data_IF_780113029362
#
_entry.id   IF_780113029362
#
_cell.length_a   1.000
_cell.length_b   1.000
_cell.length_c   1.000
_cell.angle_alpha   90.00
_cell.angle_beta   90.00
_cell.angle_gamma   90.00
#
_symmetry.space_group_name_H-M   'P 1'
#
loop_
_entity.id
_entity.type
_entity.pdbx_description
1 polymer ?
#
# COMPACT_ATOMS: atom_id res chain seq x y z
N UNK A 1 -3.76 61.71 24.38
CA UNK A 1 -3.89 60.82 23.17
C UNK A 1 -2.05 60.65 22.98
N UNK A 2 -2.27 59.15 22.86
CA UNK A 2 -0.78 58.67 22.20
C UNK A 2 -0.32 57.32 23.36
N UNK A 3 -1.19 56.23 23.62
CA UNK A 3 -0.35 54.88 24.18
C UNK A 3 -0.64 53.72 23.35
N UNK A 4 -1.25 54.05 21.64
CA UNK A 4 -1.36 52.67 21.35
C UNK A 4 -1.08 52.14 20.09
N UNK A 5 0.32 52.93 19.95
CA UNK A 5 0.70 52.46 18.23
C UNK A 5 1.84 51.62 18.64
N UNK A 6 2.71 51.12 19.33
CA UNK A 6 4.05 50.31 19.45
C UNK A 6 3.88 48.68 19.25
N UNK A 7 2.77 48.29 19.12
CA UNK A 7 2.34 46.48 19.43
C UNK A 7 2.27 45.89 17.74
N UNK A 8 2.12 46.37 16.82
CA UNK A 8 1.71 46.17 15.54
C UNK A 8 3.09 45.71 14.45
N UNK A 9 4.38 46.39 15.26
CA UNK A 9 5.20 46.20 14.19
C UNK A 9 6.30 44.99 13.75
N UNK A 10 5.88 44.05 15.21
CA UNK A 10 6.67 42.86 15.52
C UNK A 10 6.32 41.88 14.66
N UNK A 11 4.98 41.80 14.40
CA UNK A 11 4.62 40.38 13.96
C UNK A 11 4.68 40.11 12.51
N UNK A 12 4.68 41.37 12.06
CA UNK A 12 5.34 41.11 10.12
C UNK A 12 6.29 40.62 9.94
N UNK A 13 7.60 40.69 10.92
CA UNK A 13 9.00 40.34 10.26
C UNK A 13 8.92 38.89 10.86
N UNK A 14 8.21 38.08 11.72
CA UNK A 14 8.26 36.96 11.73
C UNK A 14 7.57 36.30 11.10
N UNK A 15 6.44 36.44 10.05
CA UNK A 15 5.81 35.80 9.15
C UNK A 15 6.90 35.75 8.14
N UNK A 16 7.48 36.87 7.88
CA UNK A 16 8.57 36.65 6.30
C UNK A 16 9.62 35.15 6.55
N UNK A 17 10.01 35.74 7.85
CA UNK A 17 11.36 34.72 7.55
C UNK A 17 10.92 33.42 7.55
N UNK A 18 9.68 33.03 7.92
CA UNK A 18 8.87 31.36 7.46
C UNK A 18 8.56 31.07 6.57
N UNK A 19 8.08 32.66 5.58
CA UNK A 19 7.55 32.38 4.26
C UNK A 19 9.16 31.87 3.38
N UNK A 20 10.10 32.78 3.66
CA UNK A 20 11.59 32.22 2.86
C UNK A 20 11.91 30.63 3.30
N UNK A 21 12.04 30.49 4.44
CA UNK A 21 12.33 28.87 4.84
C UNK A 21 11.29 28.29 4.18
N UNK A 22 10.25 28.19 3.90
CA UNK A 22 8.91 27.23 3.43
C UNK A 22 9.83 27.13 1.79
N UNK A 23 9.27 28.38 1.13
CA UNK A 23 9.97 28.50 -0.03
C UNK A 23 10.97 27.50 -0.52
N UNK A 24 12.28 27.51 0.13
CA UNK A 24 13.13 26.67 -0.03
C UNK A 24 13.36 25.22 0.22
N UNK A 25 12.50 24.71 0.91
CA UNK A 25 12.01 23.28 0.63
C UNK A 25 11.59 22.50 -0.52
N UNK A 26 10.77 23.52 -1.44
CA UNK A 26 9.66 22.97 -2.00
C UNK A 26 10.65 22.62 -3.78
N UNK A 27 11.87 23.27 -3.83
CA UNK A 27 12.00 23.23 -5.14
C UNK A 27 12.85 22.23 -5.25
N UNK A 28 13.41 21.13 -4.29
CA UNK A 28 14.03 19.94 -4.67
C UNK A 28 13.05 18.51 -4.84
N UNK A 29 12.08 18.46 -5.12
CA UNK A 29 11.33 17.10 -4.99
C UNK A 29 10.87 17.47 -6.96
N UNK A 30 11.17 18.17 -7.59
CA UNK A 30 10.68 17.83 -9.28
C UNK A 30 11.66 17.72 -10.08
N UNK A 31 12.82 16.75 -9.61
CA UNK A 31 13.89 15.92 -10.41
C UNK A 31 13.39 14.48 -9.95
N UNK A 32 12.97 13.79 -10.14
CA UNK A 32 12.91 12.48 -10.55
C UNK A 32 11.85 11.38 -11.13
N UNK A 33 11.37 12.78 -12.12
CA UNK A 33 9.58 11.86 -12.49
C UNK A 33 9.98 11.72 -14.23
N UNK A 34 10.62 11.48 -15.06
CA UNK A 34 11.25 11.54 -15.93
C UNK A 34 12.59 10.53 -16.59
N UNK A 35 12.58 9.14 -15.80
CA UNK A 35 13.10 8.13 -17.12
C UNK A 35 12.71 6.98 -16.56
N UNK A 36 11.90 6.31 -16.29
CA UNK A 36 11.33 5.45 -15.70
C UNK A 36 9.89 4.82 -16.53
N UNK A 37 9.88 6.02 -18.04
CA UNK A 37 8.70 5.35 -18.78
C UNK A 37 9.65 4.89 -20.50
N UNK A 38 10.22 3.61 -20.00
CA UNK A 38 10.48 2.84 -21.33
C UNK A 38 10.25 1.42 -21.10
N UNK A 39 9.29 0.34 -21.38
CA UNK A 39 9.83 -0.75 -21.61
C UNK A 39 9.22 -1.59 -20.39
N UNK A 40 8.27 -1.42 -20.08
CA UNK A 40 7.46 -3.01 -19.95
C UNK A 40 5.87 -3.14 -20.28
N UNK A 41 6.01 -2.98 -21.80
CA UNK A 41 4.56 -3.31 -22.55
C UNK A 41 4.98 -4.95 -22.95
N UNK A 42 4.29 -5.47 -22.58
CA UNK A 42 4.01 -7.06 -23.37
C UNK A 42 4.29 -8.28 -23.27
N UNK A 43 4.00 -8.82 -22.64
CA UNK A 43 3.96 -10.52 -22.77
C UNK A 43 5.15 -11.47 -21.63
N UNK A 44 4.32 -11.68 -20.59
CA UNK A 44 4.06 -13.38 -20.32
C UNK A 44 5.76 -13.68 -19.05
N UNK A 45 6.68 -12.80 -18.92
CA UNK A 45 7.54 -12.80 -18.44
C UNK A 45 7.93 -11.47 -17.25
N UNK A 46 7.76 -11.42 -16.04
CA UNK A 46 7.55 -10.31 -15.03
C UNK A 46 9.11 -10.50 -13.88
N UNK A 47 9.46 -11.76 -13.95
CA UNK A 47 10.52 -12.34 -13.56
C UNK A 47 11.62 -11.46 -13.62
N UNK A 48 12.27 -10.66 -14.64
CA UNK A 48 13.56 -10.48 -15.17
C UNK A 48 13.69 -8.79 -15.21
N UNK A 49 12.46 -8.39 -14.74
CA UNK A 49 12.62 -6.92 -14.37
C UNK A 49 12.49 -6.28 -12.62
N UNK A 50 12.19 -6.95 -11.63
CA UNK A 50 11.88 -7.06 -10.48
C UNK A 50 13.66 -5.88 -9.54
N UNK A 51 13.13 -4.75 -9.73
CA UNK A 51 13.99 -3.49 -8.97
C UNK A 51 13.86 -4.50 -7.78
N UNK A 52 14.78 -4.89 -6.32
CA UNK A 52 14.57 -5.01 -4.99
C UNK A 52 14.50 -4.08 -4.18
N UNK A 53 14.54 -2.83 -4.83
CA UNK A 53 14.03 -1.62 -4.22
C UNK A 53 12.48 -1.23 -4.03
N UNK A 54 11.92 -1.76 -5.42
CA UNK A 54 10.50 -1.46 -5.71
C UNK A 54 10.09 -2.60 -6.32
N UNK A 55 9.54 -3.58 -5.81
CA UNK A 55 9.01 -4.88 -6.46
C UNK A 55 7.61 -4.60 -6.62
N UNK A 56 7.23 -5.42 -7.52
CA UNK A 56 6.11 -5.58 -8.12
C UNK A 56 4.99 -6.15 -7.38
N UNK A 57 3.58 -4.60 -7.77
CA UNK A 57 2.41 -5.28 -6.69
C UNK A 57 2.17 -6.94 -6.85
N UNK A 58 1.76 -7.39 -7.43
CA UNK A 58 1.88 -8.76 -7.67
C UNK A 58 2.53 -9.24 -7.09
N UNK A 59 4.26 -9.52 -7.45
CA UNK A 59 5.20 -10.32 -6.88
C UNK A 59 5.26 -9.99 -4.99
N UNK A 60 4.81 -8.89 -4.67
CA UNK A 60 4.93 -8.72 -3.10
C UNK A 60 3.58 -9.74 -2.71
N UNK A 61 2.53 -9.37 -3.36
CA UNK A 61 1.34 -10.28 -2.74
C UNK A 61 1.86 -12.30 -3.19
N UNK A 62 2.18 -12.26 -3.81
CA UNK A 62 2.65 -13.46 -4.42
C UNK A 62 3.61 -14.03 -2.75
N UNK A 63 4.60 -13.43 -3.02
CA UNK A 63 5.36 -13.57 -1.69
C UNK A 63 4.64 -13.77 -0.40
N UNK A 64 3.92 -12.51 0.04
CA UNK A 64 3.09 -12.78 1.30
C UNK A 64 2.37 -13.86 0.73
N UNK A 65 1.49 -14.34 -0.27
CA UNK A 65 1.04 -15.83 -0.24
C UNK A 65 1.51 -17.06 0.22
N UNK A 66 3.11 -16.74 -0.25
CA UNK A 66 3.89 -18.02 -0.01
C UNK A 66 4.28 -17.94 1.74
N UNK A 67 4.37 -17.20 2.00
CA UNK A 67 4.94 -17.26 3.15
C UNK A 67 3.66 -17.80 4.58
N UNK A 68 2.21 -17.06 4.09
CA UNK A 68 0.99 -17.30 5.07
C UNK A 68 1.00 -18.48 4.67
N UNK A 69 1.10 -19.49 3.45
CA UNK A 69 0.88 -20.81 2.91
C UNK A 69 1.82 -21.56 4.10
N UNK A 70 1.13 -22.34 4.99
CA UNK A 70 2.16 -22.94 5.81
C UNK A 70 2.27 -24.49 5.91
N UNK A 71 1.21 -24.95 5.03
CA UNK A 71 1.76 -26.55 4.59
C UNK A 71 2.35 -26.84 3.29
N UNK A 72 2.09 -25.53 2.00
CA UNK A 72 3.03 -25.52 1.04
C UNK A 72 2.19 -25.59 -0.04
N UNK A 73 0.84 -26.37 0.09
CA UNK A 73 0.04 -26.71 -0.56
C UNK A 73 -0.30 -25.85 -1.91
N UNK A 74 0.16 -24.51 -1.83
CA UNK A 74 0.43 -23.34 -2.84
C UNK A 74 -1.42 -23.32 -3.11
N UNK A 75 -1.99 -23.04 -2.19
CA UNK A 75 -3.42 -22.35 -1.41
C UNK A 75 -2.90 -21.86 -0.65
N UNK A 76 -3.90 -20.72 -0.18
CA UNK A 76 -4.31 -20.54 1.28
C UNK A 76 -5.34 -20.37 1.99
N UNK A 77 -5.06 -21.17 2.59
CA UNK A 77 -6.89 -21.99 3.22
C UNK A 77 -7.12 -20.93 4.12
N UNK A 78 -8.78 -21.00 4.68
CA UNK A 78 -9.43 -20.04 5.78
C UNK A 78 -8.46 -20.42 6.63
N UNK A 79 -7.87 -21.59 7.23
CA UNK A 79 -7.71 -21.90 8.18
C UNK A 79 -6.49 -20.86 8.60
N UNK A 80 -5.21 -20.98 7.83
CA UNK A 80 -4.15 -20.55 7.61
C UNK A 80 -4.42 -18.98 7.56
N UNK A 81 -5.05 -18.18 6.67
CA UNK A 81 -5.65 -16.74 7.03
C UNK A 81 -6.03 -16.39 8.50
N UNK A 82 -6.81 -17.31 9.09
CA UNK A 82 -7.31 -16.84 10.30
C UNK A 82 -5.85 -16.77 11.53
N UNK A 83 -5.42 -18.06 11.27
CA UNK A 83 -4.01 -18.09 12.04
C UNK A 83 -3.29 -16.82 12.15
N UNK A 84 -2.54 -16.40 10.68
CA UNK A 84 -2.31 -15.47 10.48
C UNK A 84 -2.52 -14.16 10.76
N UNK A 85 -3.92 -14.03 10.70
CA UNK A 85 -4.58 -12.41 11.10
C UNK A 85 -4.73 -12.31 12.75
N UNK A 86 -5.04 -13.91 13.39
CA UNK A 86 -4.43 -14.14 14.99
C UNK A 86 -3.30 -13.67 15.50
N UNK A 87 -2.01 -13.50 14.35
CA UNK A 87 -1.10 -13.55 14.83
C UNK A 87 -0.65 -12.18 14.97
N UNK A 88 -1.20 -11.30 14.45
CA UNK A 88 -1.24 -9.78 14.43
C UNK A 88 -1.50 -9.53 15.59
N UNK A 89 -0.98 -8.02 15.72
CA UNK A 89 -0.79 -7.31 17.16
C UNK A 89 -2.60 -6.73 17.18
N UNK A 90 -2.72 -6.75 18.48
CA UNK A 90 -4.62 -6.98 18.97
C UNK A 90 -4.89 -5.10 18.02
N UNK A 91 -4.10 -4.11 17.70
CA UNK A 91 -4.12 -3.29 17.45
C UNK A 91 -4.87 -3.16 15.60
N UNK A 92 -3.51 -4.28 14.77
CA UNK A 92 -4.15 -4.33 13.56
C UNK A 92 -5.07 -5.02 13.19
N UNK A 93 -5.40 -5.99 14.27
CA UNK A 93 -7.21 -6.86 14.56
C UNK A 93 -8.14 -5.94 14.24
N UNK A 94 -8.55 -5.10 15.05
CA UNK A 94 -9.48 -4.10 15.18
C UNK A 94 -9.34 -3.26 13.78
N UNK A 95 -8.40 -2.74 12.97
CA UNK A 95 -8.02 -2.09 11.39
C UNK A 95 -8.62 -3.60 10.69
N UNK A 96 -8.03 -4.51 10.74
CA UNK A 96 -8.55 -5.67 9.65
C UNK A 96 -10.33 -5.92 9.93
N UNK A 97 -10.97 -5.92 11.12
CA UNK A 97 -11.81 -6.52 11.13
C UNK A 97 -13.01 -5.24 10.46
N UNK A 98 -12.96 -4.13 10.47
CA UNK A 98 -13.41 -3.10 9.56
C UNK A 98 -13.07 -3.71 8.27
N UNK A 99 -12.43 -3.44 7.81
CA UNK A 99 -11.61 -3.73 6.10
C UNK A 99 -11.89 -4.47 5.42
N UNK A 100 -11.69 -5.76 6.16
CA UNK A 100 -11.82 -7.19 5.35
C UNK A 100 -11.68 -8.54 6.47
N UNK A 101 -12.38 -8.88 6.85
CA UNK A 101 -12.07 -10.13 7.88
C UNK A 101 -11.81 -11.24 7.07
N UNK A 102 -11.54 -12.18 7.28
CA UNK A 102 -11.29 -13.53 6.57
C UNK A 102 -12.31 -14.24 5.65
N UNK A 103 -13.74 -14.04 5.89
CA UNK A 103 -14.83 -13.95 5.12
C UNK A 103 -14.75 -13.34 4.04
N UNK A 104 -14.30 -11.91 4.11
CA UNK A 104 -14.96 -10.91 2.77
C UNK A 104 -13.30 -10.94 1.87
N UNK A 105 -12.30 -11.64 2.63
CA UNK A 105 -11.15 -11.92 1.54
C UNK A 105 -11.44 -12.75 0.47
N UNK A 106 -11.94 -14.45 1.44
CA UNK A 106 -12.29 -15.63 1.26
C UNK A 106 -13.24 -15.47 -0.09
N UNK A 107 -14.41 -14.10 0.06
CA UNK A 107 -15.55 -14.50 -1.06
C UNK A 107 -15.02 -13.32 -1.95
N UNK A 108 -14.07 -12.51 -1.88
CA UNK A 108 -13.57 -11.70 -2.91
C UNK A 108 -12.17 -12.28 -3.88
N UNK A 109 -11.64 -13.05 -3.20
CA UNK A 109 -10.59 -13.95 -3.87
C UNK A 109 -10.73 -15.04 -3.92
N UNK A 110 -11.39 -15.94 -3.64
CA UNK A 110 -11.44 -17.34 -3.87
C UNK A 110 -12.63 -17.51 -4.98
N UNK A 111 -11.82 -17.29 -6.02
CA UNK A 111 -12.58 -17.28 -7.57
C UNK A 111 -13.48 -18.62 -7.43
N UNK A 112 -13.02 -19.78 -7.23
CA UNK A 112 -13.46 -20.97 -7.48
C UNK A 112 -14.41 -21.45 -6.48
N UNK A 113 -14.57 -20.83 -5.10
CA UNK A 113 -14.98 -21.41 -4.31
C UNK A 113 -14.91 -22.40 -3.35
N UNK A 114 -13.79 -22.72 -3.56
CA UNK A 114 -12.67 -23.99 -2.74
C UNK A 114 -12.65 -23.88 -1.36
N UNK A 115 -13.09 -22.42 -0.74
CA UNK A 115 -12.99 -22.15 0.53
C UNK A 115 -10.91 -22.32 1.03
N UNK A 116 -10.31 -22.16 -0.02
CA UNK A 116 -8.97 -22.03 0.10
C UNK A 116 -8.47 -20.53 -1.45
N UNK A 117 -7.64 -19.77 -1.39
CA UNK A 117 -7.10 -18.92 -2.28
C UNK A 117 -5.91 -19.67 -3.12
N UNK A 118 -6.20 -20.22 -4.16
CA UNK A 118 -5.22 -20.74 -5.02
C UNK A 118 -3.57 -19.75 -5.45
N UNK A 119 -2.51 -19.91 -5.03
CA UNK A 119 -1.69 -18.82 -5.18
C UNK A 119 -1.46 -18.39 -6.65
N UNK A 120 -1.51 -19.52 -7.56
CA UNK A 120 -1.56 -19.51 -8.75
C UNK A 120 -2.65 -19.39 -9.92
N UNK A 121 -3.73 -19.82 -9.49
CA UNK A 121 -5.27 -20.09 -9.92
C UNK A 121 -6.02 -18.69 -9.97
N UNK A 122 -6.14 -18.69 -8.41
CA UNK A 122 -7.03 -17.06 -8.15
C UNK A 122 -6.22 -15.54 -7.72
N UNK A 123 -5.40 -15.86 -7.37
CA UNK A 123 -4.44 -14.86 -7.29
C UNK A 123 -4.39 -13.74 -8.68
N UNK A 124 -4.27 -14.66 -10.15
CA UNK A 124 -4.15 -13.83 -11.00
C UNK A 124 -5.39 -13.27 -11.42
N UNK A 125 -6.33 -14.59 -11.25
CA UNK A 125 -7.72 -14.28 -11.87
C UNK A 125 -8.63 -13.12 -11.16
N UNK A 126 -7.76 -12.67 -9.85
CA UNK A 126 -8.73 -11.52 -9.21
C UNK A 126 -7.89 -10.66 -8.85
N UNK A 127 -6.75 -10.22 -9.58
CA UNK A 127 -5.56 -9.28 -9.55
C UNK A 127 -6.09 -7.75 -9.38
N UNK A 128 -7.59 -7.28 -10.42
CA UNK A 128 -8.08 -6.16 -10.16
C UNK A 128 -9.34 -6.55 -9.57
N UNK A 129 -9.52 -7.12 -8.79
CA UNK A 129 -10.89 -7.18 -7.83
C UNK A 129 -10.80 -7.17 -6.84
N UNK A 130 -10.16 -8.31 -6.32
CA UNK A 130 -9.96 -8.86 -4.89
C UNK A 130 -8.63 -8.04 -4.38
N UNK A 131 -7.23 -7.97 -4.99
CA UNK A 131 -6.04 -7.15 -4.96
C UNK A 131 -6.30 -5.62 -5.11
N UNK A 132 -6.91 -5.42 -6.15
CA UNK A 132 -7.26 -3.46 -6.19
C UNK A 132 -8.17 -2.83 -4.76
N UNK A 133 -9.37 -3.82 -4.60
CA UNK A 133 -9.85 -3.49 -3.74
C UNK A 133 -9.58 -3.46 -2.47
N UNK A 134 -8.32 -4.17 -2.02
CA UNK A 134 -7.99 -3.95 -0.36
C UNK A 134 -6.34 -2.77 -0.52
N UNK A 135 -6.23 -2.60 -1.96
CA UNK A 135 -4.91 -1.53 -1.66
C UNK A 135 -5.80 -0.55 -1.73
N UNK A 136 -6.76 -0.19 -2.26
CA UNK A 136 -7.52 1.08 -3.05
C UNK A 136 -7.52 2.54 -2.26
N UNK A 137 -6.45 2.67 -0.47
CA UNK A 137 -7.15 3.44 0.67
C UNK A 137 -5.63 4.35 0.39
N UNK A 138 -5.51 5.14 -1.16
CA UNK A 138 -4.80 6.24 -0.63
C UNK A 138 -5.54 7.57 -0.51
N UNK A 139 -5.84 8.02 0.77
CA UNK A 139 -6.43 9.25 1.23
C UNK A 139 -5.21 9.78 0.88
#
# INVERSE_FOLDING_TARGET
>A
MLKCFVNRMSIIRIFAIWAIAFHAVQQNVMVLATTANEQCDNTKDRSACEDPKCPSRPHIIRCAAAYLDTDGNNKLERSELEYAINLLPWYSRGILKVIGSVDKIMAKCDADGDDAIGIDTDMPMTEETCLASCFKRKA
#
